data_IF_607236829171
#
_entry.id   IF_607236829171
#
_cell.length_a   1.000
_cell.length_b   1.000
_cell.length_c   1.000
_cell.angle_alpha   90.00
_cell.angle_beta   90.00
_cell.angle_gamma   90.00
#
_symmetry.space_group_name_H-M   'P 1'
#
loop_
_entity.id
_entity.type
_entity.pdbx_description
1 polymer ?
#
# COMPACT_ATOMS: atom_id res chain seq x y z
N UNK A 1 -21.18 -3.30 -0.54
CA UNK A 1 -20.07 -2.72 -0.76
C UNK A 1 -20.06 -3.15 -2.67
N UNK A 2 -20.58 -2.15 -3.70
CA UNK A 2 -20.69 -2.92 -5.13
C UNK A 2 -19.14 -2.32 -5.75
N UNK A 3 -18.11 -3.58 -6.18
CA UNK A 3 -17.12 -3.19 -6.43
C UNK A 3 -17.40 -4.35 -8.00
N UNK A 4 -17.01 -2.94 -8.96
CA UNK A 4 -17.29 -3.90 -10.40
C UNK A 4 -15.78 -3.56 -11.09
N UNK A 5 -15.17 -4.15 -11.56
CA UNK A 5 -14.36 -3.69 -12.53
C UNK A 5 -14.49 -2.85 -14.07
N UNK A 6 -15.38 -2.12 -13.78
CA UNK A 6 -15.48 -1.03 -14.72
C UNK A 6 -14.41 -0.01 -14.95
N UNK A 7 -13.79 -0.27 -16.22
CA UNK A 7 -12.59 0.14 -16.15
C UNK A 7 -12.06 1.26 -17.09
N UNK A 8 -11.74 2.68 -16.71
CA UNK A 8 -11.64 3.50 -17.90
C UNK A 8 -9.44 3.72 -17.61
N UNK A 9 -9.07 2.77 -17.91
CA UNK A 9 -7.67 2.93 -18.13
C UNK A 9 -7.43 3.25 -19.50
N UNK A 10 -7.15 4.22 -19.86
CA UNK A 10 -6.86 4.62 -21.21
C UNK A 10 -4.96 4.75 -21.18
N UNK A 11 -4.32 4.99 -20.20
CA UNK A 11 -2.65 4.80 -20.36
C UNK A 11 -2.26 3.66 -19.62
N UNK A 12 -2.91 2.64 -19.57
CA UNK A 12 -2.45 1.06 -19.01
C UNK A 12 -1.93 1.45 -17.08
N UNK A 13 -2.69 2.30 -16.89
CA UNK A 13 -2.24 2.90 -15.21
C UNK A 13 -2.23 1.10 -14.67
N UNK A 14 -3.53 0.43 -14.68
CA UNK A 14 -3.40 -0.25 -13.29
C UNK A 14 -2.31 -1.49 -13.53
N UNK A 15 -1.93 -1.77 -14.83
CA UNK A 15 -0.65 -2.47 -15.35
C UNK A 15 0.73 -2.12 -14.74
N UNK A 16 0.96 -0.78 -14.72
CA UNK A 16 2.08 0.05 -13.84
C UNK A 16 2.11 -0.18 -12.83
N UNK A 17 1.14 0.18 -12.27
CA UNK A 17 0.68 -0.06 -10.59
C UNK A 17 1.08 -1.83 -10.35
N UNK A 18 0.77 -2.78 -10.80
CA UNK A 18 0.64 -3.95 -10.83
C UNK A 18 2.31 -4.31 -11.37
N UNK A 19 3.31 -3.55 -12.19
CA UNK A 19 4.61 -3.66 -12.30
C UNK A 19 5.51 -3.14 -10.75
N UNK A 20 4.13 -2.74 -10.07
CA UNK A 20 5.16 -2.10 -8.61
C UNK A 20 5.06 -3.24 -7.51
N UNK A 21 4.22 -3.77 -7.73
CA UNK A 21 3.95 -5.07 -7.04
C UNK A 21 2.70 -6.00 -7.33
N UNK A 22 3.27 -7.41 -8.33
CA UNK A 22 2.49 -8.14 -8.99
C UNK A 22 1.11 -8.47 -7.96
N UNK A 23 1.09 -8.68 -6.72
CA UNK A 23 -0.07 -8.76 -6.06
C UNK A 23 -1.16 -7.71 -6.16
N UNK A 24 -0.87 -6.41 -6.50
CA UNK A 24 -1.63 -5.62 -6.56
C UNK A 24 -2.72 -5.46 -8.13
N UNK A 25 -4.13 -5.23 -7.47
CA UNK A 25 -5.17 -4.88 -8.18
C UNK A 25 -6.24 -3.82 -7.98
N UNK A 26 -6.41 -3.43 -9.54
CA UNK A 26 -7.39 -2.08 -8.90
C UNK A 26 -9.14 -2.54 -8.89
N UNK A 27 -9.60 -2.08 -8.33
CA UNK A 27 -11.32 -2.05 -8.03
C UNK A 27 -11.72 -0.49 -8.16
N UNK A 28 -12.76 -0.43 -8.49
CA UNK A 28 -13.91 0.80 -8.56
C UNK A 28 -14.79 0.42 -7.77
N UNK A 29 -15.01 1.50 -6.84
CA UNK A 29 -15.50 1.43 -5.16
C UNK A 29 -16.92 2.35 -6.17
N UNK A 30 -18.00 1.82 -6.20
CA UNK A 30 -19.49 2.59 -6.81
C UNK A 30 -19.65 3.44 -5.97
N UNK A 31 -20.05 3.33 -4.61
CA UNK A 31 -20.34 4.19 -3.41
C UNK A 31 -19.26 5.61 -3.54
N UNK A 32 -18.26 5.53 -3.53
CA UNK A 32 -17.27 6.35 -3.53
C UNK A 32 -17.24 7.33 -4.69
N UNK A 33 -17.02 6.80 -5.77
CA UNK A 33 -16.73 6.77 -7.20
C UNK A 33 -14.88 7.04 -7.24
N UNK A 34 -14.61 6.34 -6.62
CA UNK A 34 -12.88 5.82 -6.24
C UNK A 34 -12.28 4.87 -6.68
N UNK A 35 -11.21 4.57 -7.03
CA UNK A 35 -10.17 3.53 -7.30
C UNK A 35 -9.65 3.00 -5.98
N UNK A 36 -9.07 1.87 -6.11
CA UNK A 36 -8.95 1.32 -4.90
C UNK A 36 -8.05 0.29 -5.11
N UNK A 37 -7.20 0.67 -5.05
CA UNK A 37 -5.39 -0.66 -4.66
C UNK A 37 -5.78 -1.60 -3.87
N UNK A 38 -5.75 -3.14 -4.38
CA UNK A 38 -5.85 -4.04 -3.31
C UNK A 38 -4.67 -5.28 -3.73
N UNK A 39 -4.58 -6.09 -2.63
CA UNK A 39 -3.45 -6.94 -2.46
C UNK A 39 -3.68 -8.28 -1.78
N UNK A 40 -3.76 -9.48 -2.30
CA UNK A 40 -4.01 -10.46 -2.15
C UNK A 40 -5.44 -11.76 -2.44
N UNK A 41 -5.40 -12.12 -0.99
CA UNK A 41 -6.79 -13.05 -1.68
C UNK A 41 -7.33 -12.80 -0.35
N UNK A 42 -8.89 -12.65 -0.27
CA UNK A 42 -9.71 -12.61 1.33
C UNK A 42 -10.55 -11.76 1.11
N UNK A 43 -10.77 -11.50 2.78
CA UNK A 43 -12.22 -10.19 2.62
C UNK A 43 -11.19 -9.05 3.08
N UNK A 44 -9.89 -8.91 3.76
CA UNK A 44 -9.12 -7.86 4.10
C UNK A 44 -8.06 -7.64 2.88
N UNK A 45 -8.14 -7.43 1.73
CA UNK A 45 -7.35 -6.97 0.70
C UNK A 45 -7.01 -5.40 0.64
N UNK A 46 -8.04 -4.71 1.22
CA UNK A 46 -7.34 -3.22 1.07
C UNK A 46 -6.22 -1.97 1.08
N UNK A 47 -5.25 -2.03 0.47
CA UNK A 47 -3.86 -1.45 0.64
C UNK A 47 -4.79 0.22 0.75
N UNK A 48 -5.25 0.38 -0.66
CA UNK A 48 -5.47 2.36 -0.47
C UNK A 48 -6.32 2.85 -1.24
N UNK A 49 -6.98 3.33 -0.82
CA UNK A 49 -8.03 4.35 -1.51
C UNK A 49 -7.83 5.22 -2.21
N UNK A 50 -7.86 5.60 -3.46
CA UNK A 50 -7.46 6.54 -4.37
C UNK A 50 -7.82 7.78 -4.04
N UNK A 51 -7.21 9.13 -3.81
CA UNK A 51 -7.96 10.32 -3.26
C UNK A 51 -8.45 10.93 -5.04
N UNK A 52 -8.61 10.21 -5.88
CA UNK A 52 -8.71 10.42 -7.65
C UNK A 52 -10.03 9.46 -8.09
N UNK A 53 -10.65 10.52 -9.02
CA UNK A 53 -12.03 9.92 -9.39
C UNK A 53 -11.49 9.39 -10.88
N UNK A 54 -10.51 9.15 -11.05
CA UNK A 54 -9.86 9.32 -13.09
C UNK A 54 -8.47 8.28 -12.51
N UNK A 55 -8.42 6.56 -12.79
CA UNK A 55 -7.05 6.20 -12.76
C UNK A 55 -5.97 7.06 -14.02
N UNK A 56 -5.22 7.89 -13.63
CA UNK A 56 -4.14 8.59 -14.15
C UNK A 56 -2.78 8.78 -13.47
N UNK A 57 -2.04 9.17 -13.71
CA UNK A 57 -0.71 9.39 -13.53
C UNK A 57 -0.21 9.47 -12.01
N UNK A 58 -1.34 10.07 -11.72
CA UNK A 58 -1.47 11.05 -10.43
C UNK A 58 -1.47 9.71 -9.49
N UNK A 59 -2.10 8.68 -9.92
CA UNK A 59 -2.50 7.71 -8.96
C UNK A 59 -1.71 6.72 -9.05
N UNK A 60 -0.77 6.65 -9.87
CA UNK A 60 0.59 5.58 -10.38
C UNK A 60 1.48 6.40 -9.35
N UNK A 61 1.83 7.59 -9.15
CA UNK A 61 2.59 8.24 -8.39
C UNK A 61 1.75 8.15 -6.92
N UNK A 62 1.11 8.22 -6.49
CA UNK A 62 0.26 8.26 -4.96
C UNK A 62 1.00 6.83 -4.82
N UNK A 63 0.74 5.83 -5.10
CA UNK A 63 0.94 4.24 -4.90
C UNK A 63 2.58 4.20 -4.89
N UNK A 64 3.14 4.18 -5.45
CA UNK A 64 4.26 4.17 -5.27
C UNK A 64 4.81 5.19 -4.05
N UNK A 65 4.31 6.48 -4.03
CA UNK A 65 4.70 7.48 -2.75
C UNK A 65 4.22 6.49 -1.71
N UNK A 66 3.12 6.11 -1.46
CA UNK A 66 2.65 4.98 -0.29
C UNK A 66 3.51 4.00 0.17
N UNK A 67 4.10 3.59 -1.12
CA UNK A 67 4.74 2.27 -0.78
C UNK A 67 5.83 2.52 -0.26
N UNK A 68 6.39 3.35 -0.74
CA UNK A 68 7.76 3.87 0.01
C UNK A 68 7.73 4.44 1.58
N UNK A 69 6.83 4.92 1.34
CA UNK A 69 6.24 5.98 2.92
C UNK A 69 6.33 4.57 4.13
N UNK A 70 5.57 3.32 3.37
CA UNK A 70 5.05 2.70 4.25
C UNK A 70 6.37 1.50 4.52
N UNK A 71 7.48 1.66 4.12
CA UNK A 71 8.60 0.88 3.90
C UNK A 71 9.25 1.57 4.89
N UNK A 72 9.70 2.77 4.57
CA UNK A 72 10.36 3.33 5.61
C UNK A 72 9.74 3.34 6.98
N UNK A 73 8.23 3.66 7.35
CA UNK A 73 7.88 3.58 8.63
C UNK A 73 8.12 1.54 9.60
N UNK A 74 8.19 0.95 8.57
CA UNK A 74 8.54 -0.40 8.98
C UNK A 74 10.02 -0.22 9.31
N UNK A 75 10.97 0.04 8.56
CA UNK A 75 12.19 0.03 8.96
C UNK A 75 12.68 0.71 10.02
N UNK A 76 11.70 1.69 10.67
CA UNK A 76 11.82 2.52 11.66
C UNK A 76 10.79 1.98 13.23
N UNK A 77 10.21 1.18 12.32
CA UNK A 77 9.73 0.57 13.46
C UNK A 77 10.82 -0.89 14.53
N UNK A 78 11.25 -1.70 12.98
CA UNK A 78 12.14 -2.57 13.45
C UNK A 78 13.73 -2.06 14.15
N UNK A 79 14.43 -0.90 13.67
CA UNK A 79 15.19 -0.39 14.17
C UNK A 79 14.94 0.12 15.51
N UNK A 80 13.45 0.70 16.14
CA UNK A 80 13.15 1.29 17.25
C UNK A 80 12.75 -0.37 18.26
N UNK A 81 12.55 -1.32 17.69
CA UNK A 81 12.19 -2.98 18.42
C UNK A 81 13.96 -3.15 18.79
N UNK A 82 14.74 -3.28 17.56
CA UNK A 82 16.30 -3.55 17.74
C UNK A 82 16.95 -2.69 19.03
N UNK A 83 16.34 -1.65 19.28
CA UNK A 83 17.38 -0.33 20.59
C UNK A 83 16.34 -0.87 21.51
N UNK A 84 15.56 -1.29 22.09
CA UNK A 84 14.80 -1.81 22.77
C UNK A 84 15.79 -2.86 23.62
N UNK A 85 15.44 -4.02 22.54
CA UNK A 85 16.38 -5.32 22.73
C UNK A 85 17.83 -5.03 23.09
N UNK A 86 18.44 -4.11 22.25
CA UNK A 86 20.05 -3.96 22.96
C UNK A 86 19.96 -3.34 24.35
N UNK A 87 18.98 -2.40 24.58
CA UNK A 87 19.20 -1.24 25.95
C UNK A 87 18.67 -3.07 27.21
N UNK A 88 17.98 -3.89 26.58
CA UNK A 88 17.63 -4.84 27.74
C UNK A 88 18.84 -5.57 27.59
N UNK A 89 19.34 -6.02 26.84
CA UNK A 89 20.46 -6.80 27.30
C UNK A 89 21.84 -6.24 27.75
N UNK A 90 22.03 -5.22 27.64
CA UNK A 90 22.58 -4.63 28.11
C UNK A 90 22.53 -4.07 29.97
N UNK A 91 20.91 -4.34 30.57
CA UNK A 91 21.04 -4.09 31.72
C UNK A 91 20.73 -5.43 31.84
N UNK A 92 21.15 -7.02 31.32
CA UNK A 92 21.13 -8.03 31.87
C UNK A 92 22.38 -8.79 31.68
N UNK A 93 23.01 -7.74 31.02
CA UNK A 93 24.64 -8.14 31.00
C UNK A 93 25.59 -7.46 32.53
N UNK A 94 25.30 -6.48 33.02
CA UNK A 94 25.43 -5.34 33.73
C UNK A 94 25.64 -6.66 34.99
N UNK A 95 27.04 -6.51 35.62
CA UNK A 95 26.85 -7.32 37.09
C UNK A 95 27.37 -6.09 37.88
#
# INVERSE_FOLDING_TARGET
MELSPEFRDVFYIAGRIKELDPAYYIMFNRNSGRYQVHAGTGRDTLQLDLPFDILDSRALSYVRQTAVTRINEYLAEIDRANLINERAALKRGGI
#
